data_IF_216520730051
#
_entry.id   IF_216520730051
#
_cell.length_a   1.000
_cell.length_b   1.000
_cell.length_c   1.000
_cell.angle_alpha   90.00
_cell.angle_beta   90.00
_cell.angle_gamma   90.00
#
_symmetry.space_group_name_H-M   'P 1'
#
loop_
_entity.id
_entity.type
_entity.pdbx_description
1 polymer ?
#
# COMPACT_ATOMS: atom_id res chain seq x y z
N UNK A 1 -9.53 -14.89 1.32
CA UNK A 1 -9.16 -13.92 1.46
C UNK A 1 -9.22 -12.77 2.68
N UNK A 2 -8.07 -12.21 3.20
CA UNK A 2 -7.91 -11.53 4.49
C UNK A 2 -7.36 -9.85 4.04
N UNK A 3 -8.47 -9.10 4.73
CA UNK A 3 -8.00 -7.67 5.04
C UNK A 3 -6.74 -7.50 5.88
N UNK A 4 -6.12 -6.88 5.67
CA UNK A 4 -5.00 -6.12 6.84
C UNK A 4 -5.19 -4.83 6.68
N UNK A 5 -4.32 -4.00 7.83
CA UNK A 5 -4.64 -2.78 7.78
C UNK A 5 -2.87 -2.05 8.31
N UNK A 6 -2.61 -1.16 7.74
CA UNK A 6 -1.14 -0.46 8.26
C UNK A 6 -1.19 1.24 7.93
N UNK A 7 -0.93 1.23 8.99
CA UNK A 7 -0.71 2.98 9.15
C UNK A 7 0.92 3.41 9.68
N UNK A 8 0.97 3.93 8.25
CA UNK A 8 2.11 5.08 8.14
C UNK A 8 2.37 6.51 8.07
N UNK A 9 1.25 7.24 9.28
CA UNK A 9 1.23 8.31 9.07
C UNK A 9 2.30 8.69 10.07
N UNK A 10 2.59 9.96 9.15
CA UNK A 10 3.84 10.93 9.98
C UNK A 10 5.46 9.62 9.35
N UNK A 11 5.07 9.03 8.63
CA UNK A 11 6.33 9.09 8.20
C UNK A 11 6.59 9.62 6.51
N UNK A 12 7.94 9.75 6.42
CA UNK A 12 7.62 10.32 4.91
C UNK A 12 8.16 9.51 3.77
N UNK A 13 8.49 9.97 2.47
CA UNK A 13 9.11 9.22 1.65
C UNK A 13 10.45 9.04 2.07
N UNK A 14 10.75 7.62 1.78
CA UNK A 14 10.48 6.61 0.82
C UNK A 14 9.85 5.67 2.32
N UNK A 15 9.89 5.63 3.10
CA UNK A 15 9.31 4.65 4.21
C UNK A 15 7.68 4.25 4.25
N UNK A 16 6.73 5.07 3.87
CA UNK A 16 5.54 4.15 3.72
C UNK A 16 5.33 3.25 2.61
N UNK A 17 6.39 3.25 1.66
CA UNK A 17 6.19 2.11 0.95
C UNK A 17 7.43 0.88 0.75
N UNK A 18 8.65 1.27 1.51
CA UNK A 18 9.01 0.55 2.14
C UNK A 18 8.42 -0.35 3.25
N UNK A 19 7.71 0.16 4.33
CA UNK A 19 6.97 -0.34 5.00
C UNK A 19 6.15 -1.04 4.54
N UNK A 20 5.17 -0.61 3.64
CA UNK A 20 3.96 -1.60 2.79
C UNK A 20 4.85 -2.53 2.16
N UNK A 21 5.79 -2.40 1.71
CA UNK A 21 6.55 -3.81 0.70
C UNK A 21 6.87 -4.87 1.98
N UNK A 22 7.58 -4.35 2.74
CA UNK A 22 7.68 -5.42 3.88
C UNK A 22 6.11 -6.13 4.42
N UNK A 23 5.22 -5.89 4.25
CA UNK A 23 4.18 -5.98 5.38
C UNK A 23 3.64 -6.95 3.75
N UNK A 24 3.70 -6.75 2.75
CA UNK A 24 2.85 -7.36 1.89
C UNK A 24 3.48 -8.59 1.46
N UNK A 25 4.85 -8.70 2.02
CA UNK A 25 5.52 -10.17 2.09
C UNK A 25 5.09 -10.94 2.81
N UNK A 26 4.53 -10.61 4.09
CA UNK A 26 3.62 -11.52 4.70
C UNK A 26 2.34 -11.60 4.40
N UNK A 27 2.14 -11.26 3.19
CA UNK A 27 0.41 -11.62 3.19
C UNK A 27 0.56 -12.73 1.63
N UNK A 28 -1.04 -13.13 1.92
CA UNK A 28 -1.02 -14.20 0.22
C UNK A 28 -1.53 -13.42 -0.60
N UNK A 29 -1.51 -14.02 -1.91
CA UNK A 29 -2.26 -13.51 -3.08
C UNK A 29 -3.45 -13.56 -2.55
N UNK A 30 -3.86 -12.31 -3.36
CA UNK A 30 -5.11 -12.30 -2.96
C UNK A 30 -6.03 -11.35 -2.17
N UNK A 31 -4.59 -11.45 -0.92
CA UNK A 31 -5.36 -10.52 0.19
C UNK A 31 -5.16 -8.68 0.16
N UNK A 32 -5.91 -8.19 0.98
CA UNK A 32 -6.19 -6.84 0.68
C UNK A 32 -4.97 -6.23 1.79
N UNK A 33 -4.49 -5.04 1.73
CA UNK A 33 -3.79 -4.11 2.41
C UNK A 33 -4.84 -2.72 2.19
N UNK A 34 -4.75 -2.22 3.40
CA UNK A 34 -5.54 -0.83 3.30
C UNK A 34 -4.45 -0.37 4.44
N UNK A 35 -3.85 0.62 3.57
CA UNK A 35 -2.64 1.86 3.69
C UNK A 35 -2.84 2.88 3.96
N UNK A 36 -2.44 3.78 5.26
CA UNK A 36 -2.95 5.14 5.50
C UNK A 36 -1.39 5.56 5.79
N UNK A 37 -1.54 6.41 4.98
CA UNK A 37 -0.13 7.40 4.59
C UNK A 37 -0.67 8.86 5.07
N UNK A 38 0.05 10.11 5.59
CA UNK A 38 -0.41 11.41 5.00
C UNK A 38 1.24 11.90 4.71
N UNK A 39 1.93 11.04 3.97
CA UNK A 39 2.83 12.48 3.08
C UNK A 39 2.20 12.23 1.48
N UNK A 40 2.50 13.33 0.96
CA UNK A 40 1.22 13.72 -0.36
C UNK A 40 2.08 13.14 -1.32
N UNK A 41 3.36 12.83 -1.06
CA UNK A 41 4.60 11.77 -1.98
C UNK A 41 3.87 10.45 -2.17
N UNK A 42 2.88 9.78 -1.46
CA UNK A 42 3.16 8.63 -1.20
C UNK A 42 1.60 8.57 -2.64
N UNK A 43 1.05 9.43 -2.91
CA UNK A 43 0.39 8.52 -3.94
C UNK A 43 1.07 8.12 -5.21
N UNK A 44 1.76 9.09 -5.89
CA UNK A 44 3.03 8.50 -6.68
C UNK A 44 3.55 7.54 -6.33
N UNK A 45 4.48 7.52 -5.03
CA UNK A 45 5.25 6.05 -4.72
C UNK A 45 4.26 4.73 -4.54
N UNK A 46 3.12 4.92 -4.18
CA UNK A 46 2.17 3.42 -3.86
C UNK A 46 1.78 2.93 -5.25
N UNK A 47 1.46 3.80 -6.37
CA UNK A 47 0.88 3.33 -7.45
C UNK A 47 2.49 3.07 -8.45
N UNK A 48 3.61 3.11 -8.00
CA UNK A 48 4.84 3.25 -8.66
C UNK A 48 4.50 1.46 -8.54
N UNK A 49 4.95 1.69 -6.70
CA UNK A 49 4.88 0.45 -6.02
C UNK A 49 4.07 -0.67 -6.74
N UNK A 50 3.01 -0.31 -6.70
CA UNK A 50 2.35 -1.52 -6.86
C UNK A 50 2.29 -2.19 -8.35
N UNK A 51 2.62 -1.15 -9.32
CA UNK A 51 3.30 -1.62 -10.73
C UNK A 51 3.92 -2.11 -10.91
N UNK A 52 4.84 -1.61 -10.70
CA UNK A 52 6.35 -2.33 -10.20
C UNK A 52 6.29 -3.83 -9.75
N UNK A 53 5.51 -4.47 -8.53
CA UNK A 53 5.17 -5.43 -7.94
C UNK A 53 4.22 -6.14 -8.11
N UNK A 54 3.77 -5.52 -9.11
CA UNK A 54 2.61 -6.72 -9.72
C UNK A 54 1.15 -6.52 -8.98
N UNK A 55 0.89 -5.59 -8.16
CA UNK A 55 -0.03 -5.65 -6.87
C UNK A 55 -0.93 -4.54 -8.07
N UNK A 56 -2.17 -4.77 -7.38
CA UNK A 56 -3.47 -3.87 -8.01
C UNK A 56 -3.82 -2.86 -6.53
N UNK A 57 -3.94 -1.53 -7.15
CA UNK A 57 -4.41 -0.91 -6.46
C UNK A 57 -5.88 -0.31 -6.93
N UNK A 58 -6.63 -0.69 -5.74
CA UNK A 58 -7.87 -0.84 -6.00
C UNK A 58 -8.70 0.75 -5.96
N UNK A 59 -7.88 1.14 -5.02
CA UNK A 59 -8.41 2.78 -4.35
C UNK A 59 -7.33 3.58 -3.85
N UNK A 60 -7.81 4.43 -3.68
CA UNK A 60 -7.15 5.91 -3.50
C UNK A 60 -8.03 6.84 -2.82
N UNK A 61 -8.13 6.77 -1.30
CA UNK A 61 -9.11 7.93 -0.98
C UNK A 61 -8.47 9.28 0.24
N UNK A 62 -8.96 10.30 -0.10
CA UNK A 62 -8.57 11.24 0.98
C UNK A 62 -9.52 11.41 2.11
N UNK A 63 -8.56 10.68 3.07
CA UNK A 63 -9.70 11.20 4.60
C UNK A 63 -8.86 11.72 5.65
N UNK A 64 -9.46 13.26 5.97
CA UNK A 64 -8.89 14.25 7.00
C UNK A 64 -7.48 14.45 6.76
N UNK A 65 -7.35 14.95 5.62
CA UNK A 65 -5.34 14.95 5.32
C UNK A 65 -4.77 13.95 5.12
N UNK A 66 -5.31 12.26 5.46
CA UNK A 66 -4.35 11.49 5.03
C UNK A 66 -5.53 10.64 3.60
N UNK A 67 -4.52 9.81 3.53
CA UNK A 67 -4.15 9.05 1.96
C UNK A 67 -4.49 7.71 2.46
N UNK A 68 -5.92 7.31 2.10
CA UNK A 68 -6.27 5.94 2.20
C UNK A 68 -5.79 4.82 1.06
N UNK A 69 -5.12 4.27 0.72
CA UNK A 69 -4.67 3.18 -0.48
C UNK A 69 -5.14 1.68 0.28
N UNK A 70 -6.39 1.44 -0.93
CA UNK A 70 -6.51 -0.37 -0.62
C UNK A 70 -5.64 -0.79 -1.88
N UNK A 71 -5.02 -2.09 -1.79
CA UNK A 71 -4.35 -2.95 -2.50
C UNK A 71 -4.33 -4.21 -2.23
N UNK A 72 -4.54 -4.52 -3.43
CA UNK A 72 -4.96 -6.33 -3.41
C UNK A 72 -3.26 -6.62 -3.79
N UNK A 73 -2.84 -7.77 -3.00
CA UNK A 73 -2.07 -8.50 -3.40
C UNK A 73 -1.71 -9.16 -5.02
N UNK A 74 -0.76 -8.99 -5.49
CA UNK A 74 -0.86 -9.72 -6.57
C UNK A 74 -0.11 -10.79 -6.58
N UNK A 75 -0.43 -12.08 -7.89
CA UNK A 75 -0.11 -13.23 -7.65
C UNK A 75 1.45 -12.83 -7.20
N UNK A 76 1.71 -14.39 -6.30
CA UNK A 76 3.60 -14.31 -6.31
C UNK A 76 4.28 -15.11 -7.78
N UNK A 77 5.13 -14.44 -7.67
CA UNK A 77 6.21 -14.46 -8.84
C UNK A 77 7.08 -15.86 -8.33
N UNK A 78 7.21 -16.95 -9.13
CA UNK A 78 8.51 -17.99 -9.16
C UNK A 78 9.55 -17.31 -9.24
#
# INVERSE_FOLDING_TARGET
MADHDLDVSGYQCPLPVLKAARKMRSLASGDVLRLLATDPAASIDVAHFCAEQGHELLSEEQIDGALLFTIRKGLAEP
#
